data_IF_213496259638
#
_entry.id   IF_213496259638
#
_cell.length_a   1.000
_cell.length_b   1.000
_cell.length_c   1.000
_cell.angle_alpha   90.00
_cell.angle_beta   90.00
_cell.angle_gamma   90.00
#
_symmetry.space_group_name_H-M   'P 1'
#
loop_
_entity.id
_entity.type
_entity.pdbx_description
1 polymer ?
#
# COMPACT_ATOMS: atom_id res chain seq x y z
N UNK A 1 6.61 -7.40 0.07
CA UNK A 1 5.31 -7.00 0.13
C UNK A 1 4.89 -7.39 -1.00
N UNK A 2 3.62 -7.83 -0.33
CA UNK A 2 2.47 -8.36 -1.84
C UNK A 2 2.49 -7.53 -2.88
N UNK A 3 2.72 -7.23 -4.05
CA UNK A 3 2.45 -6.42 -5.38
C UNK A 3 0.89 -5.54 -4.95
N UNK A 4 0.28 -6.15 -4.93
CA UNK A 4 -1.05 -5.72 -4.73
C UNK A 4 -1.44 -4.33 -3.38
N UNK A 5 -0.57 -4.65 -2.30
CA UNK A 5 -0.95 -4.07 -1.11
C UNK A 5 -0.51 -2.89 -1.29
N UNK A 6 0.34 -2.44 -1.83
CA UNK A 6 0.56 -0.73 -2.27
C UNK A 6 -0.64 -0.24 -3.13
N UNK A 7 -1.87 -0.83 -3.65
CA UNK A 7 -2.70 -0.26 -4.03
C UNK A 7 -3.98 -0.19 -3.24
N UNK A 8 -3.70 0.06 -1.88
CA UNK A 8 -4.88 -0.02 -0.94
C UNK A 8 -4.73 1.32 -0.75
N UNK A 9 -4.68 1.69 -1.09
CA UNK A 9 -5.04 3.64 -0.60
C UNK A 9 -6.35 3.75 -0.27
N UNK A 10 -6.72 4.09 1.16
CA UNK A 10 -8.01 4.20 1.30
C UNK A 10 -7.71 5.15 2.71
N UNK A 11 -8.99 5.88 2.75
CA UNK A 11 -9.45 6.56 4.21
C UNK A 11 -10.52 6.15 4.44
N UNK A 12 -11.26 5.78 5.92
CA UNK A 12 -9.87 5.58 6.86
C UNK A 12 -9.27 3.71 7.05
N UNK A 13 -8.04 4.71 7.38
CA UNK A 13 -6.88 2.89 7.40
C UNK A 13 -7.99 1.67 7.95
N UNK A 14 -7.61 0.69 6.86
CA UNK A 14 -8.90 -0.39 7.67
C UNK A 14 -7.69 -1.42 8.45
N UNK A 15 -6.79 -1.61 8.16
CA UNK A 15 -5.56 -2.18 9.33
C UNK A 15 -5.57 -1.78 10.61
N UNK A 16 -5.38 -0.40 10.81
CA UNK A 16 -5.36 0.46 12.15
C UNK A 16 -6.68 0.27 12.76
N UNK A 17 -8.05 0.28 11.97
CA UNK A 17 -9.24 0.17 12.57
C UNK A 17 -9.62 -1.80 12.75
N UNK A 18 -9.16 -2.23 11.97
CA UNK A 18 -9.06 -3.46 12.83
C UNK A 18 -8.34 -4.14 13.66
N UNK A 19 -6.88 -3.60 13.82
CA UNK A 19 -5.73 -4.14 15.07
C UNK A 19 -6.44 -3.09 16.16
N UNK A 20 -7.05 -2.37 16.16
CA UNK A 20 -7.49 -0.97 17.38
C UNK A 20 -8.62 -1.52 17.94
N UNK A 21 -9.89 -2.44 17.12
CA UNK A 21 -10.88 -3.19 17.44
C UNK A 21 -10.49 -4.43 18.48
N UNK A 22 -9.74 -5.00 18.12
CA UNK A 22 -9.26 -6.63 18.37
C UNK A 22 -8.55 -6.01 19.78
N UNK A 23 -7.56 -4.84 19.75
CA UNK A 23 -6.82 -4.64 20.93
C UNK A 23 -7.88 -3.88 22.06
N UNK A 24 -9.01 -2.95 21.41
CA UNK A 24 -9.90 -2.53 22.59
C UNK A 24 -10.68 -4.06 23.00
N UNK A 25 -11.01 -4.69 22.64
CA UNK A 25 -11.95 -5.96 22.83
C UNK A 25 -11.22 -6.89 23.46
N UNK A 26 -9.98 -7.22 23.08
CA UNK A 26 -8.99 -8.02 24.35
C UNK A 26 -8.49 -7.12 25.45
N UNK A 27 -8.70 -5.69 25.30
CA UNK A 27 -8.38 -5.52 26.47
C UNK A 27 -10.02 -5.50 27.37
N UNK A 28 -10.60 -5.46 27.32
CA UNK A 28 -11.67 -5.84 27.61
C UNK A 28 -11.98 -6.94 28.16
N UNK A 29 -12.04 -8.24 27.64
CA UNK A 29 -11.75 -9.25 28.26
C UNK A 29 -10.34 -9.69 29.00
N UNK A 30 -9.78 -9.03 28.71
CA UNK A 30 -8.28 -9.20 29.96
C UNK A 30 -8.80 -8.69 31.81
N UNK A 31 -9.40 -7.98 31.60
CA UNK A 31 -9.99 -6.81 32.61
C UNK A 31 -11.53 -7.21 32.66
N UNK A 32 -12.09 -8.20 32.15
CA UNK A 32 -13.45 -8.35 33.13
C UNK A 32 -12.94 -9.00 34.06
N UNK A 33 -14.57 -9.16 35.43
CA UNK A 33 -14.11 -10.22 36.81
C UNK A 33 -13.98 -11.35 36.36
N UNK A 34 -14.64 -11.69 35.10
CA UNK A 34 -14.78 -13.02 35.07
C UNK A 34 -13.58 -14.07 34.72
N UNK A 35 -12.71 -12.86 34.27
CA UNK A 35 -11.01 -13.66 33.77
C UNK A 35 -10.56 -14.35 34.96
N UNK A 36 -10.16 -15.47 34.37
CA UNK A 36 -9.64 -16.75 35.07
C UNK A 36 -7.99 -16.79 34.79
N UNK A 37 -7.40 -15.66 34.32
CA UNK A 37 -6.27 -15.58 33.36
C UNK A 37 -5.33 -14.92 34.78
N UNK A 38 -4.48 -15.81 35.07
CA UNK A 38 -3.09 -15.39 36.17
C UNK A 38 -2.75 -14.11 35.90
N UNK A 39 -2.85 -13.25 36.95
CA UNK A 39 -1.64 -11.31 37.48
C UNK A 39 -0.90 -11.42 36.34
N UNK A 40 0.55 -12.37 36.05
CA UNK A 40 1.48 -12.08 35.11
C UNK A 40 1.40 -12.29 34.10
N UNK A 41 0.49 -13.27 33.18
CA UNK A 41 0.26 -13.63 32.16
C UNK A 41 -1.02 -12.75 31.76
N UNK A 42 -1.40 -12.03 32.69
CA UNK A 42 -2.49 -11.18 32.39
C UNK A 42 -1.50 -9.41 31.83
N UNK A 43 -0.52 -9.28 32.60
CA UNK A 43 0.46 -8.37 32.46
C UNK A 43 1.21 -8.35 31.11
N UNK A 44 1.56 -10.03 31.08
CA UNK A 44 1.81 -9.99 29.14
C UNK A 44 1.08 -10.05 28.55
N UNK A 45 0.13 -10.35 28.32
CA UNK A 45 -1.02 -9.90 27.37
C UNK A 45 -1.49 -8.61 27.25
N UNK A 46 -1.05 -7.64 28.12
CA UNK A 46 -1.67 -6.65 27.95
C UNK A 46 -0.41 -5.73 27.30
N UNK A 47 0.91 -6.12 27.83
CA UNK A 47 2.23 -5.33 26.98
C UNK A 47 1.84 -6.47 25.37
N UNK A 48 1.72 -7.57 24.99
CA UNK A 48 1.70 -7.97 23.63
C UNK A 48 0.19 -7.24 22.47
N UNK A 49 -0.69 -6.75 23.38
CA UNK A 49 -1.44 -6.25 23.00
C UNK A 49 -1.18 -4.35 22.86
N UNK A 50 -0.40 -4.00 23.36
CA UNK A 50 -0.31 -2.89 23.08
C UNK A 50 1.00 -2.59 21.74
N UNK A 51 2.30 -3.80 22.21
CA UNK A 51 3.00 -3.84 21.12
C UNK A 51 2.16 -4.42 19.53
N UNK A 52 1.25 -5.39 19.55
CA UNK A 52 0.36 -5.27 18.13
C UNK A 52 0.15 -4.65 17.59
N UNK A 53 -1.19 -3.71 18.60
CA UNK A 53 -1.85 -2.17 18.22
C UNK A 53 -0.87 -1.30 17.51
N UNK A 54 -0.04 -0.90 18.37
CA UNK A 54 1.21 0.21 18.05
C UNK A 54 2.24 -0.32 16.57
N UNK A 55 2.70 -1.48 16.91
CA UNK A 55 3.37 -1.87 15.77
C UNK A 55 2.43 -2.15 14.15
N UNK A 56 1.62 -2.32 14.52
CA UNK A 56 0.65 -2.08 12.95
C UNK A 56 -0.25 -0.44 12.50
N UNK A 57 0.01 0.24 13.55
CA UNK A 57 -0.48 1.94 13.50
C UNK A 57 1.12 2.24 12.82
N UNK A 58 2.05 2.23 13.45
CA UNK A 58 3.37 3.10 12.93
C UNK A 58 3.99 2.21 11.84
N UNK A 59 3.12 0.92 11.35
CA UNK A 59 3.80 0.11 10.47
C UNK A 59 3.42 0.76 9.19
N UNK A 60 1.76 1.24 9.21
CA UNK A 60 1.43 1.56 8.13
C UNK A 60 1.81 2.89 8.00
N UNK A 61 2.24 3.97 9.06
CA UNK A 61 3.04 5.02 8.60
C UNK A 61 4.65 4.98 8.08
N UNK A 62 4.90 4.15 8.15
CA UNK A 62 6.21 3.65 8.40
C UNK A 62 6.35 3.20 6.58
N UNK A 63 5.67 2.42 6.21
CA UNK A 63 5.32 2.13 4.88
C UNK A 63 5.09 3.06 3.85
N UNK A 64 4.52 4.11 4.53
CA UNK A 64 4.17 5.42 3.69
C UNK A 64 2.96 5.29 3.09
N UNK A 65 2.06 4.11 3.57
CA UNK A 65 0.64 4.09 2.93
C UNK A 65 -0.78 4.19 3.49
N UNK A 66 -0.26 5.21 4.25
CA UNK A 66 -1.79 6.21 4.85
C UNK A 66 -0.77 7.05 5.91
N UNK A 67 -1.81 8.52 5.41
CA UNK A 67 -1.44 9.63 6.26
C UNK A 67 -1.46 9.26 7.99
N UNK A 68 -1.46 10.43 8.48
CA UNK A 68 -1.69 10.68 10.21
C UNK A 68 -3.03 10.84 10.52
N UNK A 69 -4.15 10.96 9.49
CA UNK A 69 -5.44 11.77 9.66
C UNK A 69 -6.03 9.87 9.00
N UNK A 70 -5.67 9.43 8.30
CA UNK A 70 -6.27 7.97 7.84
C UNK A 70 -6.00 6.94 9.04
N UNK A 71 -4.96 7.35 9.52
CA UNK A 71 -4.79 6.38 10.69
C UNK A 71 -5.04 7.06 11.78
N UNK A 72 -5.57 8.11 12.61
CA UNK A 72 -6.11 8.36 13.75
C UNK A 72 -7.30 7.99 13.55
N UNK A 73 -8.23 8.31 12.38
CA UNK A 73 -9.79 8.09 12.46
C UNK A 73 -9.71 6.52 12.13
N UNK A 74 -8.97 5.76 11.10
CA UNK A 74 -8.78 4.75 11.55
C UNK A 74 -8.96 3.71 13.17
N UNK A 75 -8.21 4.25 13.56
CA UNK A 75 -7.98 3.92 15.60
C UNK A 75 -8.91 4.28 15.99
N UNK A 76 -9.94 5.49 15.84
CA UNK A 76 -10.70 5.89 16.53
C UNK A 76 -11.99 4.86 16.30
N UNK A 77 -12.55 4.87 14.73
CA UNK A 77 -13.51 3.99 14.58
C UNK A 77 -13.27 2.18 14.91
N UNK A 78 -12.14 2.17 15.20
CA UNK A 78 -11.75 0.42 15.89
C UNK A 78 -12.31 0.20 17.00
N UNK A 79 -11.45 1.87 17.83
CA UNK A 79 -12.17 1.53 18.93
C UNK A 79 -13.60 1.63 19.13
N UNK A 80 -14.32 2.42 18.79
CA UNK A 80 -15.34 2.47 18.70
C UNK A 80 -16.57 1.55 18.78
N UNK A 81 -16.10 0.60 17.62
CA UNK A 81 -16.31 -0.69 17.41
C UNK A 81 -15.83 -1.96 18.20
N UNK A 82 -14.70 -1.79 18.97
CA UNK A 82 -14.18 -2.46 20.03
C UNK A 82 -15.59 -1.79 21.22
N UNK A 83 -15.72 -0.56 21.23
CA UNK A 83 -16.78 -0.52 22.68
C UNK A 83 -17.99 -0.81 22.36
N UNK A 84 -18.82 -0.97 20.87
CA UNK A 84 -19.80 -1.12 20.21
C UNK A 84 -20.17 -2.92 20.95
N UNK A 85 -18.81 -3.79 20.25
CA UNK A 85 -19.31 -5.10 20.81
C UNK A 85 -18.58 -5.37 22.48
N UNK A 86 -18.13 -4.64 22.76
CA UNK A 86 -17.91 -4.91 24.20
C UNK A 86 -19.50 -4.29 25.07
N UNK A 87 -20.19 -3.68 24.36
CA UNK A 87 -21.34 -3.00 25.13
C UNK A 87 -22.55 -4.03 24.79
N UNK A 88 -22.60 -4.29 23.72
CA UNK A 88 -24.11 -5.02 23.59
C UNK A 88 -23.57 -6.28 22.71
N UNK A 89 -21.95 -7.14 23.03
CA UNK A 89 -21.73 -8.34 22.09
C UNK A 89 -22.53 -9.19 22.81
N UNK A 90 -23.20 -9.07 24.36
CA UNK A 90 -23.49 -10.50 25.07
C UNK A 90 -24.98 -10.64 24.38
N UNK A 91 -26.00 -9.39 24.34
CA UNK A 91 -27.21 -9.11 23.65
C UNK A 91 -27.03 -9.74 22.05
N UNK A 92 -26.04 -9.50 21.30
CA UNK A 92 -25.94 -9.83 20.16
C UNK A 92 -25.76 -11.51 20.04
N UNK A 93 -25.02 -11.94 20.66
CA UNK A 93 -24.86 -13.40 20.76
C UNK A 93 -26.02 -14.27 20.99
N UNK A 94 -26.53 -13.80 22.20
CA UNK A 94 -27.65 -14.09 22.54
C UNK A 94 -28.74 -14.15 21.25
N UNK A 95 -29.31 -13.01 20.61
CA UNK A 95 -30.15 -12.89 19.90
C UNK A 95 -29.63 -13.67 18.12
N UNK A 96 -28.08 -13.74 18.20
CA UNK A 96 -27.88 -15.05 17.16
C UNK A 96 -27.93 -16.37 17.54
N UNK A 97 -28.15 -16.88 18.50
CA UNK A 97 -27.85 -18.27 19.39
C UNK A 97 -29.11 -18.54 19.42
N UNK A 98 -29.99 -17.82 20.24
CA UNK A 98 -31.46 -18.23 20.47
C UNK A 98 -32.46 -17.71 19.14
N UNK A 99 -32.12 -16.73 18.42
CA UNK A 99 -32.93 -16.54 17.42
C UNK A 99 -33.53 -17.16 16.86
N UNK A 100 -34.76 -16.84 15.96
CA UNK A 100 -35.20 -17.47 14.82
C UNK A 100 -33.96 -17.40 13.35
N UNK A 101 -34.68 -18.69 12.21
CA UNK A 101 -33.49 -18.41 11.22
C UNK A 101 -34.04 -17.06 10.53
N UNK A 102 -35.42 -16.13 10.70
CA UNK A 102 -35.61 -15.13 10.11
C UNK A 102 -34.53 -13.64 10.70
N UNK A 103 -33.92 -13.79 11.51
CA UNK A 103 -32.92 -13.00 12.12
C UNK A 103 -31.55 -12.99 11.21
N UNK A 104 -31.57 -14.47 11.29
CA UNK A 104 -29.94 -14.58 10.30
C UNK A 104 -30.11 -14.14 8.76
N UNK A 105 -31.14 -14.38 8.51
CA UNK A 105 -31.63 -13.90 7.13
C UNK A 105 -31.73 -12.60 7.22
N UNK A 106 -31.61 -11.98 7.89
CA UNK A 106 -32.45 -9.93 8.65
C UNK A 106 -30.89 -9.74 8.00
N UNK A 107 -29.99 -10.43 9.07
CA UNK A 107 -28.43 -10.21 9.33
C UNK A 107 -27.34 -10.56 7.52
N UNK A 108 -28.19 -11.27 7.21
CA UNK A 108 -27.74 -11.86 5.81
C UNK A 108 -27.91 -10.65 4.52
N UNK A 109 -29.31 -10.22 4.76
CA UNK A 109 -29.68 -9.38 3.98
C UNK A 109 -29.19 -8.08 4.14
N UNK A 110 -28.86 -7.53 5.08
CA UNK A 110 -28.27 -6.39 5.73
C UNK A 110 -26.98 -6.41 5.13
N UNK A 111 -26.24 -7.05 5.30
CA UNK A 111 -24.70 -7.61 4.86
C UNK A 111 -24.44 -7.65 3.11
N UNK A 112 -25.49 -8.10 2.74
CA UNK A 112 -25.85 -8.35 0.84
C UNK A 112 -26.10 -6.75 0.54
N UNK A 113 -27.08 -5.82 1.44
CA UNK A 113 -27.13 -4.88 1.21
C UNK A 113 -26.00 -3.57 1.16
N UNK A 114 -25.04 -3.64 2.21
CA UNK A 114 -24.22 -3.37 2.63
C UNK A 114 -23.05 -3.26 1.41
N UNK A 115 -23.14 -4.69 1.08
CA UNK A 115 -22.08 -5.16 0.11
C UNK A 115 -22.16 -4.54 -1.49
N UNK A 116 -23.85 -4.21 -1.67
CA UNK A 116 -24.25 -3.61 -2.89
C UNK A 116 -23.85 -2.09 -2.66
N UNK A 117 -24.26 -1.32 -1.59
CA UNK A 117 -23.95 -0.12 -1.33
C UNK A 117 -22.57 0.20 -1.40
N UNK A 118 -21.42 -0.91 -1.34
CA UNK A 118 -19.81 -0.71 -1.50
C UNK A 118 -19.19 0.04 -2.16
N UNK A 119 -18.95 1.70 -2.15
CA UNK A 119 -18.55 2.38 -3.38
C UNK A 119 -17.42 1.82 -4.45
N UNK A 120 -17.72 2.46 -5.05
CA UNK A 120 -16.54 1.88 -6.13
C UNK A 120 -15.71 2.27 -6.14
N UNK A 121 -14.31 1.35 -6.24
CA UNK A 121 -13.01 2.16 -5.63
C UNK A 121 -12.46 3.26 -7.42
N UNK A 122 -11.89 4.37 -7.61
CA UNK A 122 -11.23 5.19 -8.49
C UNK A 122 -10.22 4.14 -9.37
N UNK A 123 -9.32 3.24 -8.93
CA UNK A 123 -8.45 2.55 -9.03
C UNK A 123 -9.11 1.04 -9.05
N UNK A 124 -8.24 0.30 -10.06
CA UNK A 124 -8.60 -1.39 -9.29
C UNK A 124 -7.55 -1.68 -8.59
N UNK A 125 -8.63 -1.60 -6.99
CA UNK A 125 -7.62 -2.22 -6.03
C UNK A 125 -8.24 -3.34 -5.78
N UNK A 126 -7.02 -4.28 -4.95
CA UNK A 126 -7.69 -5.72 -4.30
C UNK A 126 -8.68 -5.39 -2.95
N UNK A 127 -9.30 -4.38 -2.66
CA UNK A 127 -9.95 -3.92 -1.36
C UNK A 127 -11.51 -4.03 -1.81
N UNK A 128 -12.36 -4.42 -2.92
CA UNK A 128 -13.64 -4.37 -2.88
C UNK A 128 -13.94 -6.20 -2.47
N UNK A 129 -12.70 -7.00 -3.36
CA UNK A 129 -12.57 -8.33 -3.00
C UNK A 129 -12.23 -9.02 -1.76
N UNK A 130 -11.34 -8.39 -0.84
CA UNK A 130 -10.96 -8.03 0.47
C UNK A 130 -12.58 -8.11 1.11
N UNK A 131 -13.30 -7.20 1.21
CA UNK A 131 -14.42 -6.74 1.76
C UNK A 131 -15.61 -7.68 1.52
N UNK A 132 -15.72 -8.32 -0.26
CA UNK A 132 -16.48 -9.37 0.12
C UNK A 132 -16.10 -10.99 0.78
N UNK A 133 -14.69 -11.13 0.68
CA UNK A 133 -13.83 -12.09 2.10
C UNK A 133 -14.50 -11.86 3.17
N UNK A 134 -14.65 -10.98 3.75
CA UNK A 134 -14.74 -10.54 5.02
C UNK A 134 -16.43 -10.86 5.14
N UNK A 135 -16.61 -10.07 4.40
CA UNK A 135 -18.11 -10.30 4.58
C UNK A 135 -19.25 -11.44 4.22
N UNK A 136 -18.42 -12.70 3.50
CA UNK A 136 -18.31 -13.85 3.31
C UNK A 136 -18.29 -14.48 4.15
N UNK A 137 -16.93 -14.41 4.96
CA UNK A 137 -16.90 -15.17 6.35
C UNK A 137 -17.83 -15.08 7.48
N UNK A 138 -18.31 -13.42 7.47
CA UNK A 138 -19.24 -12.99 8.63
C UNK A 138 -20.46 -13.90 8.65
N UNK A 139 -21.05 -13.76 7.50
CA UNK A 139 -22.15 -14.30 7.37
C UNK A 139 -22.32 -15.81 7.44
N UNK A 140 -21.46 -16.59 6.99
CA UNK A 140 -20.97 -17.90 7.09
C UNK A 140 -20.98 -18.41 8.62
N UNK A 141 -19.91 -17.43 9.51
CA UNK A 141 -20.00 -17.68 10.78
C UNK A 141 -21.35 -17.42 11.35
N UNK A 142 -21.94 -16.21 10.97
CA UNK A 142 -23.42 -16.27 12.03
C UNK A 142 -24.40 -17.42 11.61
N UNK A 143 -24.69 -17.54 10.61
CA UNK A 143 -25.16 -19.37 10.27
C UNK A 143 -24.53 -20.02 10.74
N UNK A 144 -23.51 -20.50 10.92
CA UNK A 144 -23.12 -21.36 11.23
C UNK A 144 -23.20 -21.47 12.85
N UNK A 145 -22.77 -20.15 13.54
CA UNK A 145 -23.12 -20.39 15.04
C UNK A 145 -24.86 -20.51 15.19
N UNK A 146 -25.22 -20.17 14.94
CA UNK A 146 -27.02 -20.05 15.08
C UNK A 146 -27.57 -21.76 14.80
N UNK A 147 -26.71 -22.01 13.53
CA UNK A 147 -27.02 -23.70 13.25
C UNK A 147 -26.51 -24.72 14.23
N UNK A 148 -25.45 -24.40 14.20
CA UNK A 148 -24.63 -25.32 15.48
C UNK A 148 -25.22 -25.33 17.09
N UNK A 149 -25.61 -24.03 17.64
CA UNK A 149 -26.32 -23.47 18.66
C UNK A 149 -27.31 -24.95 18.81
N UNK A 150 -28.19 -24.79 17.76
CA UNK A 150 -29.35 -25.89 17.28
C UNK A 150 -28.69 -27.45 17.39
N UNK A 151 -27.60 -27.91 17.26
CA UNK A 151 -26.96 -29.35 16.97
C UNK A 151 -27.10 -29.96 18.78
N UNK A 152 -27.52 -30.90 18.61
CA UNK A 152 -26.56 -31.93 19.72
C UNK A 152 -25.56 -31.76 20.57
N UNK A 153 -24.65 -31.32 19.30
CA UNK A 153 -22.88 -31.08 19.48
C UNK A 153 -23.01 -29.88 20.45
N UNK A 154 -23.73 -28.79 20.47
CA UNK A 154 -23.70 -27.70 21.03
C UNK A 154 -23.50 -27.72 22.33
N UNK A 155 -22.51 -27.09 22.88
CA UNK A 155 -22.54 -27.15 24.99
C UNK A 155 -22.57 -25.87 24.94
N UNK A 156 -23.38 -25.21 26.57
CA UNK A 156 -23.47 -23.66 26.77
C UNK A 156 -22.52 -23.34 27.55
N UNK A 157 -21.29 -24.09 28.39
CA UNK A 157 -20.42 -24.06 28.86
C UNK A 157 -19.01 -24.22 28.01
N UNK A 158 -18.16 -23.47 27.92
CA UNK A 158 -18.05 -22.23 29.12
C UNK A 158 -19.05 -21.18 27.88
N UNK A 159 -18.88 -20.72 27.07
CA UNK A 159 -20.00 -19.87 26.52
C UNK A 159 -21.40 -20.53 25.19
N UNK A 160 -22.23 -20.30 24.89
CA UNK A 160 -23.43 -20.50 24.23
C UNK A 160 -22.71 -20.85 22.79
N UNK A 161 -23.06 -22.25 22.43
CA UNK A 161 -22.93 -22.42 20.93
C UNK A 161 -21.47 -22.80 20.87
N UNK A 162 -20.93 -23.63 22.32
CA UNK A 162 -19.78 -24.03 21.54
C UNK A 162 -19.03 -25.50 21.45
N UNK A 163 -18.02 -25.73 21.26
CA UNK A 163 -18.01 -27.15 21.92
C UNK A 163 -16.43 -26.67 23.11
N UNK A 164 -16.50 -27.34 24.16
CA UNK A 164 -15.78 -27.09 25.32
C UNK A 164 -14.11 -27.46 24.72
N UNK A 165 -13.18 -27.41 25.86
CA UNK A 165 -11.92 -26.67 25.09
C UNK A 165 -11.28 -26.68 26.15
N UNK A 166 -10.03 -27.92 26.93
CA UNK A 166 -8.96 -27.75 27.85
C UNK A 166 -8.15 -27.80 27.62
N UNK A 167 -6.58 -27.19 27.60
CA UNK A 167 -5.59 -27.38 27.10
C UNK A 167 -4.98 -28.67 27.92
N UNK A 168 -5.67 -28.66 29.45
CA UNK A 168 -4.79 -29.36 30.67
C UNK A 168 -5.12 -30.74 30.34
N UNK A 169 -6.72 -31.05 29.87
CA UNK A 169 -7.21 -32.16 29.73
C UNK A 169 -7.06 -32.80 28.29
N UNK A 170 -6.82 -31.88 27.13
CA UNK A 170 -6.75 -32.36 26.19
C UNK A 170 -5.51 -32.89 25.68
N UNK A 171 -4.10 -32.06 26.17
CA UNK A 171 -2.77 -32.01 25.91
C UNK A 171 -2.37 -31.43 24.89
N UNK A 172 -0.78 -30.75 25.00
CA UNK A 172 -0.38 -30.70 23.26
C UNK A 172 -0.77 -31.30 22.33
N UNK A 173 -0.74 -32.24 21.81
CA UNK A 173 -0.38 -33.66 20.95
C UNK A 173 -2.51 -33.32 20.56
N UNK A 174 -3.24 -33.60 20.96
CA UNK A 174 -4.11 -33.34 20.39
C UNK A 174 -4.44 -31.52 19.95
N UNK A 175 -3.93 -30.93 21.08
CA UNK A 175 -4.04 -29.18 20.51
C UNK A 175 -3.62 -29.05 19.20
N UNK A 176 -2.24 -29.58 18.73
CA UNK A 176 -1.70 -29.45 17.31
C UNK A 176 -2.22 -30.00 16.08
N UNK A 177 -2.71 -31.27 16.64
CA UNK A 177 -3.83 -32.01 15.78
C UNK A 177 -5.24 -31.32 15.08
N UNK A 178 -5.69 -30.69 16.42
CA UNK A 178 -6.56 -29.45 16.11
C UNK A 178 -6.18 -28.58 14.84
N UNK A 179 -5.30 -27.92 14.95
CA UNK A 179 -5.14 -26.61 14.40
C UNK A 179 -4.79 -27.08 12.96
N UNK A 180 -3.80 -28.94 12.73
CA UNK A 180 -3.43 -28.90 11.41
C UNK A 180 -4.66 -29.25 10.59
N UNK A 181 -5.61 -30.04 11.40
CA UNK A 181 -6.45 -30.58 10.82
C UNK A 181 -7.59 -29.71 10.24
N UNK A 182 -7.95 -28.52 11.27
CA UNK A 182 -8.93 -27.08 10.83
C UNK A 182 -8.68 -26.91 9.50
N UNK A 183 -6.92 -26.23 9.36
CA UNK A 183 -6.12 -25.84 8.67
C UNK A 183 -6.21 -26.54 7.39
N UNK A 184 -5.77 -27.50 7.19
CA UNK A 184 -6.22 -29.03 6.69
C UNK A 184 -7.63 -29.09 5.89
N UNK A 185 -8.90 -28.80 6.54
CA UNK A 185 -10.30 -28.76 6.18
C UNK A 185 -10.45 -27.48 5.08
N UNK A 186 -9.85 -26.17 6.05
CA UNK A 186 -10.39 -24.78 5.28
C UNK A 186 -9.18 -24.98 3.91
N UNK A 187 -8.43 -25.80 4.00
CA UNK A 187 -7.20 -25.55 2.49
C UNK A 187 -8.24 -26.31 1.39
N UNK A 188 -8.94 -27.31 2.12
CA UNK A 188 -10.06 -28.74 1.24
C UNK A 188 -10.98 -27.90 0.68
N UNK A 189 -11.49 -27.14 1.70
CA UNK A 189 -12.38 -26.45 1.19
C UNK A 189 -12.37 -25.67 0.05
N UNK A 190 -11.84 -24.90 -0.04
CA UNK A 190 -10.77 -23.97 -1.00
C UNK A 190 -10.98 -24.29 -2.50
N UNK A 191 -9.87 -25.24 -2.29
CA UNK A 191 -9.39 -25.85 -3.24
C UNK A 191 -10.76 -26.52 -4.62
N UNK A 192 -11.18 -26.97 -3.73
CA UNK A 192 -13.05 -27.91 -3.93
C UNK A 192 -14.04 -26.96 -4.28
N UNK A 193 -13.92 -26.12 -3.68
CA UNK A 193 -15.00 -25.12 -4.06
C UNK A 193 -15.21 -24.75 -4.94
N UNK A 194 -14.14 -23.60 -5.40
CA UNK A 194 -13.23 -22.70 -6.36
C UNK A 194 -13.70 -23.43 -7.75
N UNK A 195 -12.99 -24.42 -7.83
CA UNK A 195 -13.05 -24.80 -9.43
C UNK A 195 -14.81 -25.75 -9.64
N UNK A 196 -14.98 -26.07 -8.84
CA UNK A 196 -17.01 -26.18 -8.50
C UNK A 196 -17.60 -25.20 -9.09
N UNK A 197 -17.30 -24.00 -8.28
CA UNK A 197 -18.51 -22.54 -8.85
C UNK A 197 -17.88 -22.32 -10.16
N UNK A 198 -16.77 -22.30 -10.52
CA UNK A 198 -16.18 -21.83 -11.94
C UNK A 198 -17.27 -22.58 -12.86
N UNK A 199 -17.22 -24.04 -12.61
CA UNK A 199 -17.87 -24.84 -13.63
C UNK A 199 -20.16 -24.64 -12.78
N UNK A 200 -20.31 -24.41 -12.06
CA UNK A 200 -21.44 -24.40 -11.97
C UNK A 200 -22.31 -22.82 -11.85
N UNK A 201 -21.61 -21.86 -11.28
CA UNK A 201 -22.19 -20.67 -11.40
C UNK A 201 -22.23 -20.28 -12.92
N UNK A 202 -21.60 -20.18 -13.71
CA UNK A 202 -22.05 -19.44 -15.56
C UNK A 202 -23.15 -20.12 -15.87
N UNK A 203 -23.77 -21.30 -15.74
CA UNK A 203 -25.34 -21.76 -16.38
C UNK A 203 -26.14 -20.88 -15.29
N UNK A 204 -25.81 -20.84 -14.06
CA UNK A 204 -26.84 -20.55 -13.30
C UNK A 204 -26.85 -18.73 -13.78
N UNK A 205 -25.95 -18.28 -13.86
CA UNK A 205 -26.04 -16.68 -14.53
C UNK A 205 -26.80 -16.48 -15.16
N UNK A 206 -26.16 -17.07 -16.44
CA UNK A 206 -27.47 -16.76 -17.59
C UNK A 206 -28.77 -16.99 -17.24
N UNK A 207 -28.93 -17.98 -16.82
CA UNK A 207 -30.79 -17.90 -16.48
C UNK A 207 -30.81 -16.53 -15.42
N UNK A 208 -30.36 -16.24 -14.49
CA UNK A 208 -30.72 -15.00 -13.94
C UNK A 208 -30.81 -13.81 -14.28
N UNK A 209 -29.70 -14.07 -15.14
CA UNK A 209 -29.97 -12.64 -16.54
C UNK A 209 -31.11 -12.74 -17.26
N UNK A 210 -31.33 -13.65 -17.77
CA UNK A 210 -32.41 -14.03 -18.38
C UNK A 210 -33.63 -13.38 -17.75
N UNK A 211 -33.62 -13.38 -16.33
CA UNK A 211 -34.74 -12.87 -15.66
C UNK A 211 -34.55 -11.33 -14.88
N UNK A 212 -33.37 -10.38 -15.95
CA UNK A 212 -32.91 -9.36 -15.47
C UNK A 212 -32.44 -8.82 -13.84
N UNK A 213 -32.21 -9.55 -13.46
CA UNK A 213 -31.74 -9.43 -12.16
C UNK A 213 -30.02 -9.38 -12.24
N UNK A 214 -29.75 -8.71 -13.41
CA UNK A 214 -28.57 -7.90 -12.99
C UNK A 214 -27.72 -7.21 -12.48
N UNK A 215 -26.14 -7.47 -12.09
CA UNK A 215 -25.69 -6.58 -10.98
C UNK A 215 -24.24 -5.74 -11.57
N UNK A 216 -24.87 -4.81 -12.74
CA UNK A 216 -23.43 -4.70 -13.60
C UNK A 216 -22.56 -3.84 -12.81
N UNK A 217 -20.95 -4.13 -12.58
CA UNK A 217 -20.29 -3.17 -11.50
C UNK A 217 -18.92 -2.81 -12.81
N UNK A 218 -18.29 -1.64 -12.95
CA UNK A 218 -17.70 -0.80 -13.97
C UNK A 218 -16.37 -2.10 -14.59
N UNK A 219 -15.75 -2.57 -13.05
CA UNK A 219 -14.56 -3.29 -13.40
C UNK A 219 -14.99 -4.85 -13.74
N UNK A 220 -16.44 -5.53 -13.95
CA UNK A 220 -16.19 -6.81 -14.20
C UNK A 220 -17.13 -6.78 -15.29
N UNK A 221 -16.41 -8.18 -16.02
CA UNK A 221 -17.24 -8.72 -17.48
C UNK A 221 -18.67 -9.64 -16.41
N UNK A 222 -19.63 -9.04 -17.62
CA UNK A 222 -21.18 -9.45 -16.98
C UNK A 222 -20.73 -11.17 -17.96
N UNK A 223 -21.91 -12.04 -17.03
CA UNK A 223 -21.81 -13.58 -17.66
C UNK A 223 -22.23 -13.70 -19.10
N UNK A 224 -22.59 -12.68 -19.38
CA UNK A 224 -22.98 -13.05 -21.05
C UNK A 224 -22.15 -12.48 -21.92
N UNK A 225 -21.20 -12.34 -21.59
CA UNK A 225 -20.27 -11.63 -23.01
C UNK A 225 -18.89 -12.61 -22.27
N UNK A 226 -19.27 -13.43 -21.70
CA UNK A 226 -17.75 -14.84 -21.89
C UNK A 226 -18.75 -16.49 -21.81
N UNK A 227 -18.09 -17.06 -22.31
CA UNK A 227 -18.73 -18.07 -22.71
C UNK A 227 -17.95 -19.16 -21.69
N UNK A 228 -16.67 -19.36 -21.30
CA UNK A 228 -15.90 -20.19 -19.95
C UNK A 228 -15.06 -19.00 -19.33
N UNK A 229 -15.23 -18.90 -18.18
CA UNK A 229 -14.06 -18.44 -17.53
C UNK A 229 -12.83 -19.52 -17.29
N UNK A 230 -11.62 -18.32 -17.24
CA UNK A 230 -9.96 -19.53 -17.55
C UNK A 230 -10.22 -20.12 -16.21
N UNK A 231 -9.73 -21.21 -16.16
CA UNK A 231 -9.43 -22.57 -15.38
C UNK A 231 -8.29 -22.09 -14.14
N UNK A 232 -7.46 -20.93 -14.44
CA UNK A 232 -6.25 -20.76 -13.59
C UNK A 232 -5.80 -18.80 -13.91
N UNK A 233 -6.95 -18.66 -13.37
CA UNK A 233 -6.64 -16.98 -12.85
C UNK A 233 -5.71 -16.57 -11.81
N UNK A 234 -4.71 -15.87 -12.15
CA UNK A 234 -4.19 -15.21 -11.37
C UNK A 234 -4.20 -14.92 -10.25
N UNK A 235 -5.08 -15.19 -9.11
CA UNK A 235 -5.47 -14.19 -7.99
C UNK A 235 -4.79 -13.40 -7.50
N UNK A 236 -4.74 -12.40 -7.17
CA UNK A 236 -3.90 -11.63 -6.43
C UNK A 236 -4.42 -11.87 -5.27
N UNK A 237 -5.10 -13.16 -4.32
CA UNK A 237 -5.61 -13.72 -3.23
C UNK A 237 -3.85 -13.93 -2.41
N UNK A 238 -4.27 -13.39 -0.79
CA UNK A 238 -3.38 -13.21 0.04
C UNK A 238 -2.84 -14.61 0.40
N UNK A 239 -3.70 -15.85 0.27
CA UNK A 239 -3.24 -17.21 -0.26
C UNK A 239 -3.23 -17.94 -1.24
N UNK A 240 -2.00 -17.84 -1.73
CA UNK A 240 -1.65 -18.83 -3.29
C UNK A 240 -2.19 -20.48 -2.83
N UNK A 241 -2.50 -20.77 -4.08
CA UNK A 241 -3.38 -21.87 -4.78
C UNK A 241 -2.31 -23.07 -4.06
N UNK A 242 -2.68 -24.39 -3.51
CA UNK A 242 -1.71 -25.31 -3.47
C UNK A 242 -0.79 -25.48 -4.79
N UNK A 243 -1.04 -25.46 -6.04
CA UNK A 243 -0.08 -25.33 -6.66
C UNK A 243 1.21 -24.51 -6.62
N UNK A 244 1.20 -23.49 -5.95
CA UNK A 244 2.07 -22.44 -6.17
C UNK A 244 3.10 -22.09 -5.04
N UNK A 245 2.82 -23.27 -4.14
CA UNK A 245 3.94 -24.19 -2.90
C UNK A 245 5.55 -24.40 -3.34
N UNK A 246 5.27 -25.34 -4.44
CA UNK A 246 6.54 -25.67 -4.73
C UNK A 246 7.35 -24.33 -5.92
N UNK A 247 6.59 -23.69 -5.83
CA UNK A 247 7.96 -21.91 -6.79
C UNK A 247 7.80 -21.19 -5.66
N UNK A 248 7.03 -21.20 -4.34
CA UNK A 248 7.40 -20.54 -3.21
C UNK A 248 8.87 -20.50 -2.54
N UNK A 249 8.74 -22.12 -2.45
CA UNK A 249 9.46 -23.31 -1.60
C UNK A 249 10.64 -22.78 -2.35
N UNK A 250 10.99 -23.08 -4.02
CA UNK A 250 12.24 -22.70 -4.42
C UNK A 250 12.40 -21.15 -4.80
N UNK A 251 11.42 -20.44 -4.06
CA UNK A 251 11.97 -19.01 -4.18
C UNK A 251 12.73 -18.79 -3.17
N UNK A 252 12.23 -19.48 -1.75
CA UNK A 252 12.96 -19.29 -0.47
C UNK A 252 14.17 -19.88 -0.65
N UNK A 253 14.62 -20.79 -1.63
CA UNK A 253 15.47 -21.40 -1.48
C UNK A 253 16.44 -20.72 -2.46
N UNK A 254 16.24 -19.88 -3.43
CA UNK A 254 16.97 -18.92 -4.36
C UNK A 254 16.23 -17.38 -4.30
N UNK A 255 16.26 -16.62 -3.16
CA UNK A 255 15.84 -15.36 -3.27
C UNK A 255 16.27 -14.38 -3.99
N UNK A 256 15.72 -14.37 -5.14
CA UNK A 256 15.85 -13.35 -6.14
C UNK A 256 15.52 -11.79 -5.61
N UNK A 257 16.61 -11.08 -4.99
CA UNK A 257 16.67 -9.83 -4.95
C UNK A 257 15.53 -9.47 -6.07
N UNK A 258 14.07 -9.29 -5.55
CA UNK A 258 12.83 -8.20 -5.81
C UNK A 258 13.48 -6.72 -5.90
N UNK A 259 13.84 -6.30 -7.38
CA UNK A 259 14.28 -5.16 -7.61
C UNK A 259 12.94 -4.47 -6.48
N UNK A 260 13.08 -3.83 -5.33
CA UNK A 260 12.25 -2.56 -5.32
C UNK A 260 12.05 -1.18 -6.32
N UNK A 261 10.42 -1.68 -6.99
CA UNK A 261 10.44 -0.76 -7.55
C UNK A 261 10.40 0.38 -7.13
N UNK A 262 10.93 1.25 -8.01
CA UNK A 262 11.16 2.90 -7.36
C UNK A 262 10.74 3.43 -8.49
N UNK A 263 9.24 3.80 -8.06
CA UNK A 263 8.77 4.56 -9.24
C UNK A 263 6.78 4.34 -8.86
N UNK A 264 6.36 4.76 -10.17
CA UNK A 264 4.56 4.80 -9.92
C UNK A 264 4.54 3.43 -9.70
N UNK A 265 3.33 3.04 -8.93
CA UNK A 265 2.86 1.72 -9.03
C UNK A 265 1.43 1.50 -8.99
N UNK A 266 0.74 2.65 -9.02
CA UNK A 266 -0.26 2.73 -9.31
C UNK A 266 -1.28 3.43 -10.56
N UNK A 267 -2.36 3.86 -10.79
CA UNK A 267 -2.51 4.63 -11.88
C UNK A 267 -2.46 6.27 -11.12
N UNK A 268 -2.91 6.29 -9.88
CA UNK A 268 -3.01 7.29 -8.90
C UNK A 268 -1.65 7.81 -8.37
N UNK A 269 -0.51 7.06 -8.52
CA UNK A 269 0.77 7.57 -7.97
C UNK A 269 1.35 8.55 -9.75
N UNK A 270 1.15 7.80 -10.72
CA UNK A 270 1.22 8.56 -11.69
C UNK A 270 0.76 9.55 -11.41
N UNK A 271 -0.80 9.63 -11.89
CA UNK A 271 -0.64 10.87 -11.31
C UNK A 271 -0.41 11.87 -10.51
N UNK A 272 -0.50 11.24 -8.99
CA UNK A 272 0.13 12.48 -8.90
C UNK A 272 1.92 12.76 -8.33
N UNK A 273 2.17 12.25 -9.39
CA UNK A 273 3.82 12.06 -9.67
C UNK A 273 4.36 13.20 -10.89
N UNK A 274 3.21 13.23 -11.93
CA UNK A 274 2.53 14.29 -12.56
C UNK A 274 2.18 15.34 -12.34
N UNK A 275 0.98 15.69 -11.15
CA UNK A 275 0.61 16.91 -10.69
C UNK A 275 1.87 17.27 -9.41
N UNK A 276 3.13 16.39 -9.16
CA UNK A 276 4.30 17.35 -8.40
C UNK A 276 5.22 17.64 -8.92
N UNK A 277 5.74 17.62 -10.62
CA UNK A 277 6.53 17.74 -11.70
C UNK A 277 5.54 18.89 -12.08
N UNK A 278 4.20 19.01 -12.28
CA UNK A 278 3.59 20.50 -13.01
C UNK A 278 3.46 21.45 -11.49
N UNK A 279 3.48 21.26 -10.65
CA UNK A 279 3.47 21.97 -9.34
C UNK A 279 5.21 22.43 -9.24
N UNK A 280 6.47 21.61 -9.28
CA UNK A 280 7.80 21.95 -9.08
C UNK A 280 8.26 23.19 -10.24
N UNK A 281 7.17 22.66 -11.70
CA UNK A 281 7.68 23.63 -12.95
C UNK A 281 6.99 24.93 -12.59
N UNK A 282 5.70 25.04 -12.31
CA UNK A 282 5.24 26.00 -12.26
C UNK A 282 6.12 27.19 -10.85
N UNK A 283 6.43 26.11 -9.58
CA UNK A 283 7.34 26.97 -9.09
C UNK A 283 8.92 27.55 -9.66
N UNK A 284 9.68 26.43 -10.72
CA UNK A 284 10.77 27.04 -11.33
C UNK A 284 10.61 28.76 -11.96
N UNK A 285 9.10 28.65 -12.51
CA UNK A 285 8.90 29.71 -13.33
C UNK A 285 8.91 30.47 -12.86
N UNK A 286 8.03 30.61 -11.97
CA UNK A 286 7.98 31.87 -10.98
C UNK A 286 8.80 32.26 -10.27
N UNK A 287 10.35 31.79 -9.76
CA UNK A 287 11.35 31.66 -9.03
C UNK A 287 12.13 32.37 -10.27
N UNK A 288 12.64 32.00 -11.84
CA UNK A 288 13.03 32.67 -12.27
C UNK A 288 12.26 33.85 -12.97
N UNK A 289 11.11 34.31 -12.63
CA UNK A 289 10.16 35.81 -12.69
C UNK A 289 10.49 36.65 -11.97
N UNK A 290 10.67 36.10 -10.52
CA UNK A 290 11.04 36.55 -9.51
C UNK A 290 13.08 37.86 -9.63
N UNK A 291 13.91 36.37 -9.98
CA UNK A 291 15.20 36.46 -10.58
C UNK A 291 15.16 37.42 -11.60
N UNK A 292 14.22 37.26 -12.58
CA UNK A 292 14.33 38.21 -14.09
C UNK A 292 14.17 39.89 -13.39
N UNK A 293 12.99 39.81 -12.95
CA UNK A 293 12.88 41.36 -11.78
C UNK A 293 13.98 42.05 -11.48
N UNK A 294 14.45 41.08 -10.57
CA UNK A 294 15.91 41.79 -9.62
C UNK A 294 16.98 41.99 -10.00
N UNK A 295 17.13 41.86 -11.51
CA UNK A 295 18.37 41.64 -12.50
C UNK A 295 17.85 42.93 -13.14
N UNK A 296 16.89 43.40 -13.49
CA UNK A 296 16.33 45.00 -14.59
C UNK A 296 16.24 45.79 -13.57
N UNK A 297 17.04 45.64 -11.86
CA UNK A 297 17.14 46.91 -11.44
C UNK A 297 18.63 47.42 -10.93
N UNK A 298 19.30 47.18 -11.95
CA UNK A 298 20.99 47.95 -11.99
C UNK A 298 20.72 49.86 -11.60
N UNK A 299 20.51 49.86 -10.07
CA UNK A 299 20.77 51.88 -10.00
C UNK A 299 21.73 51.87 -10.88
N UNK A 300 22.04 53.66 -11.31
CA UNK A 300 22.95 53.77 -12.49
C UNK A 300 23.98 54.16 -11.46
N UNK A 301 25.45 53.86 -12.14
CA UNK A 301 26.46 54.18 -10.88
C UNK A 301 27.20 55.55 -10.41
N UNK A 302 26.47 55.23 -8.90
CA UNK A 302 27.05 56.92 -8.11
C UNK A 302 28.21 57.52 -8.71
N UNK A 303 28.76 59.06 -8.66
CA UNK A 303 29.84 59.61 -8.72
C UNK A 303 30.75 59.30 -7.60
N UNK A 304 31.08 57.99 -7.85
CA UNK A 304 32.69 58.01 -6.84
C UNK A 304 33.65 57.21 -7.08
N UNK A 305 33.11 56.35 -8.31
CA UNK A 305 34.45 55.39 -8.63
C UNK A 305 35.42 55.87 -10.26
N UNK A 306 35.39 57.68 -10.27
CA UNK A 306 36.04 58.56 -10.94
C UNK A 306 37.05 59.09 -10.67
N UNK A 307 37.72 58.70 -9.78
CA UNK A 307 39.26 58.92 -9.18
C UNK A 307 40.31 57.75 -8.61
N UNK A 308 40.40 56.83 -10.04
CA UNK A 308 42.10 55.94 -10.27
C UNK A 308 41.71 55.11 -10.95
N UNK A 309 41.97 57.04 -12.52
CA UNK A 309 42.69 56.21 -13.81
C UNK A 309 43.35 57.55 -13.94
N UNK A 310 44.36 57.80 -13.50
CA UNK A 310 46.11 58.27 -14.46
C UNK A 310 46.56 57.61 -14.32
N UNK A 311 47.89 57.47 -15.46
CA UNK A 311 49.36 57.46 -15.60
C UNK A 311 49.29 55.90 -15.45
N UNK A 312 50.21 54.74 -16.24
CA UNK A 312 50.85 55.01 -17.46
C UNK A 312 50.85 54.00 -18.58
N UNK A 313 51.03 54.06 -19.89
CA UNK A 313 51.41 52.59 -20.52
C UNK A 313 53.03 53.05 -20.94
N UNK A 314 53.41 52.53 -21.96
CA UNK A 314 53.61 51.10 -21.97
C UNK A 314 54.57 50.08 -22.19
N UNK A 315 55.49 48.85 -21.84
CA UNK A 315 55.83 48.59 -22.82
C UNK A 315 56.42 46.64 -22.60
N UNK A 316 56.08 46.06 -23.42
CA UNK A 316 56.88 44.82 -23.81
C UNK A 316 58.02 43.88 -22.69
N UNK A 317 57.94 42.39 -22.30
CA UNK A 317 57.74 41.15 -23.59
C UNK A 317 58.28 40.59 -23.00
N UNK A 318 58.26 39.35 -22.92
CA UNK A 318 59.15 38.00 -22.99
C UNK A 318 59.69 37.50 -21.46
N UNK A 319 59.22 36.34 -21.48
CA UNK A 319 59.92 35.61 -21.11
C UNK A 319 61.27 34.79 -19.97
N UNK A 320 60.63 33.64 -19.98
CA UNK A 320 62.11 32.53 -19.45
C UNK A 320 62.19 32.66 -17.79
N UNK A 321 62.65 31.50 -17.02
CA UNK A 321 62.28 30.20 -17.58
C UNK A 321 63.16 29.59 -15.93
N UNK A 322 63.01 28.41 -16.09
CA UNK A 322 63.58 26.98 -15.26
C UNK A 322 63.98 27.62 -13.80
N UNK A 323 63.53 26.88 -12.48
CA UNK A 323 64.29 25.49 -12.33
C UNK A 323 65.74 26.72 -11.22
N UNK A 324 65.45 25.77 -10.40
CA UNK A 324 65.85 24.55 -9.88
C UNK A 324 66.22 24.30 -7.75
N UNK A 325 65.78 23.38 -7.43
CA UNK A 325 66.34 22.38 -6.66
C UNK A 325 67.25 22.87 -5.37
N UNK A 326 67.25 22.70 -4.18
CA UNK A 326 67.71 22.72 -3.34
C UNK A 326 67.61 22.34 -1.53
N UNK A 327 67.28 20.75 -1.54
CA UNK A 327 67.88 20.43 0.31
C UNK A 327 69.07 20.33 0.34
N UNK A 328 69.82 19.70 1.61
CA UNK A 328 68.67 19.71 3.10
C UNK A 328 69.53 20.63 4.05
N UNK A 329 69.17 20.29 5.89
CA UNK A 329 69.89 20.34 6.54
C UNK A 329 69.02 20.71 7.73
N UNK A 330 68.55 20.07 8.91
CA UNK A 330 68.77 20.16 10.03
C UNK A 330 68.53 21.24 11.21
N UNK A 331 67.70 20.81 12.11
CA UNK A 331 67.79 20.86 13.83
C UNK A 331 66.94 22.01 14.27
N UNK A 332 66.31 21.44 15.20
CA UNK A 332 64.89 21.21 16.85
C UNK A 332 65.40 22.78 17.44
N UNK A 333 64.38 23.25 17.60
CA UNK A 333 63.65 23.23 19.17
C UNK A 333 62.25 24.07 19.43
N UNK A 334 61.13 23.29 19.80
CA UNK A 334 60.14 23.53 20.24
C UNK A 334 59.78 24.91 20.43
N UNK A 335 58.49 25.45 20.71
CA UNK A 335 57.39 25.90 21.21
C UNK A 335 56.12 26.51 20.36
N UNK A 336 55.02 26.66 20.80
CA UNK A 336 53.79 26.79 20.40
C UNK A 336 53.31 28.20 20.42
N UNK A 337 52.90 28.88 19.75
CA UNK A 337 51.54 30.02 19.93
C UNK A 337 51.52 30.64 18.81
N UNK A 338 50.32 30.78 18.78
CA UNK A 338 49.21 31.84 17.77
C UNK A 338 49.80 32.34 16.66
N UNK A 339 49.39 31.74 15.43
CA UNK A 339 48.95 32.75 14.57
C UNK A 339 47.60 32.59 13.74
N UNK A 340 46.92 33.27 13.67
CA UNK A 340 45.65 33.62 12.80
C UNK A 340 45.76 33.14 10.84
N UNK A 341 44.57 33.45 10.39
CA UNK A 341 44.71 33.52 8.95
C UNK A 341 45.03 32.45 7.63
N UNK A 342 44.26 31.43 7.61
CA UNK A 342 44.47 31.37 6.16
C UNK A 342 43.07 30.22 5.58
N UNK A 343 42.25 31.12 4.75
CA UNK A 343 41.20 30.70 3.91
C UNK A 343 41.29 29.38 3.59
N UNK A 344 39.96 28.40 3.92
CA UNK A 344 40.32 27.11 2.72
C UNK A 344 39.12 27.43 2.02
N UNK A 345 39.24 26.34 0.79
CA UNK A 345 37.84 26.68 -0.15
C UNK A 345 37.35 25.22 0.40
N UNK A 346 35.62 25.40 0.13
CA UNK A 346 34.63 25.16 0.47
C UNK A 346 35.02 22.92 -0.11
N UNK A 347 34.67 22.70 1.17
CA UNK A 347 34.80 20.92 0.94
C UNK A 347 33.75 20.39 0.01
N UNK A 348 33.64 19.44 -1.06
CA UNK A 348 32.64 18.66 -1.93
C UNK A 348 32.42 18.17 -0.59
N UNK A 349 30.85 18.65 -0.39
CA UNK A 349 30.26 17.55 0.30
C UNK A 349 29.44 15.93 -0.27
N UNK A 350 30.07 14.54 0.40
CA UNK A 350 29.84 13.66 -0.30
C UNK A 350 27.87 13.85 -0.03
N UNK A 351 26.83 13.24 -1.59
CA UNK A 351 25.74 13.75 -1.39
C UNK A 351 24.94 12.32 -0.13
N UNK A 352 24.02 13.11 0.63
CA UNK A 352 23.37 12.03 1.00
C UNK A 352 22.40 11.12 0.61
N UNK A 353 22.02 9.91 1.01
CA UNK A 353 21.40 8.66 0.25
C UNK A 353 19.66 9.24 -0.07
N UNK A 354 19.41 11.10 0.57
CA UNK A 354 17.94 11.33 0.43
C UNK A 354 17.98 12.08 -1.00
N UNK A 355 19.27 12.41 -1.60
CA UNK A 355 19.41 13.63 -2.69
C UNK A 355 19.52 12.04 -3.75
N UNK A 356 20.14 10.69 -3.61
CA UNK A 356 20.05 9.57 -4.46
C UNK A 356 18.66 9.44 -4.76
N UNK A 357 17.88 9.10 -3.68
CA UNK A 357 16.50 9.09 -4.02
C UNK A 357 15.96 10.16 -4.84
N UNK A 358 15.59 11.36 -4.70
CA UNK A 358 15.64 12.34 -5.04
C UNK A 358 15.88 12.45 -6.90
N UNK A 359 16.93 11.99 -7.24
CA UNK A 359 17.41 11.74 -8.15
C UNK A 359 16.87 10.45 -9.05
N UNK A 360 16.27 9.35 -8.80
CA UNK A 360 15.76 8.33 -8.95
C UNK A 360 14.42 8.70 -9.16
N UNK A 361 13.61 9.74 -8.28
CA UNK A 361 12.49 10.10 -9.10
C UNK A 361 12.02 10.47 -10.71
N UNK A 362 12.78 10.06 -11.30
CA UNK A 362 13.30 11.17 -12.54
C UNK A 362 13.69 12.93 -12.40
N UNK A 363 14.61 13.03 -12.53
CA UNK A 363 14.86 14.39 -12.51
C UNK A 363 15.23 14.96 -13.74
N UNK A 364 13.70 15.59 -14.23
CA UNK A 364 13.37 16.40 -15.43
C UNK A 364 14.50 17.75 -15.07
N UNK A 365 15.38 17.60 -15.95
CA UNK A 365 16.74 18.24 -16.01
C UNK A 365 15.77 18.73 -17.54
N UNK A 366 15.82 20.57 -17.61
CA UNK A 366 15.47 20.82 -18.98
C UNK A 366 16.98 20.42 -19.63
N UNK A 367 16.84 19.92 -20.79
CA UNK A 367 17.80 19.84 -22.02
C UNK A 367 17.91 20.57 -22.64
N UNK A 368 18.08 22.24 -22.28
CA UNK A 368 18.58 22.94 -23.15
C UNK A 368 19.35 22.33 -24.29
N UNK A 369 19.11 21.88 -24.86
CA UNK A 369 20.01 21.73 -26.42
C UNK A 369 20.89 22.99 -26.63
N UNK A 370 21.97 23.94 -26.42
CA UNK A 370 22.44 24.98 -26.94
C UNK A 370 23.24 24.29 -28.41
N UNK A 371 23.33 23.21 -28.81
CA UNK A 371 23.48 23.26 -29.85
C UNK A 371 23.21 23.31 -31.25
N UNK A 372 21.50 23.27 -31.17
CA UNK A 372 20.41 23.54 -32.36
C UNK A 372 20.91 25.70 -32.40
N UNK A 373 21.54 26.05 -31.46
CA UNK A 373 21.28 27.72 -32.14
C UNK A 373 22.66 27.79 -32.20
N UNK A 374 23.73 27.05 -32.24
CA UNK A 374 25.30 27.65 -32.93
C UNK A 374 25.31 26.94 -34.30
N UNK A 375 24.21 26.25 -35.12
CA UNK A 375 24.23 25.84 -36.29
C UNK A 375 23.77 26.85 -37.45
N UNK A 376 23.12 27.93 -36.78
CA UNK A 376 21.95 29.32 -37.64
C UNK A 376 23.50 30.58 -37.48
N UNK A 377 24.30 30.15 -37.63
CA UNK A 377 25.50 31.50 -37.82
C UNK A 377 26.10 31.56 -39.18
N UNK A 378 25.81 30.68 -40.30
CA UNK A 378 26.48 30.36 -41.59
C UNK A 378 25.66 30.57 -42.58
N UNK A 379 25.02 31.92 -42.99
CA UNK A 379 24.77 32.24 -44.24
C UNK A 379 24.01 33.58 -43.86
N UNK A 380 24.97 35.03 -43.96
CA UNK A 380 23.99 36.40 -43.90
C UNK A 380 22.91 36.74 -45.19
N UNK A 381 21.45 36.73 -44.50
CA UNK A 381 20.51 37.64 -44.78
C UNK A 381 19.49 37.90 -43.95
N UNK A 382 18.90 39.04 -43.84
CA UNK A 382 17.89 39.71 -42.54
C UNK A 382 16.97 38.82 -42.95
N UNK A 383 16.35 37.85 -42.07
CA UNK A 383 15.02 37.26 -41.74
C UNK A 383 14.67 37.94 -40.03
N UNK A 384 13.78 38.53 -39.82
CA UNK A 384 13.07 38.81 -38.62
C UNK A 384 12.35 37.59 -37.96
N UNK A 385 13.65 37.02 -37.72
CA UNK A 385 12.44 35.50 -36.97
C UNK A 385 11.49 36.36 -35.28
N UNK A 386 10.60 36.18 -36.14
CA UNK A 386 9.78 35.93 -35.22
C UNK A 386 9.85 35.43 -33.87
N UNK A 387 10.35 36.12 -32.88
CA UNK A 387 10.42 35.31 -31.33
C UNK A 387 9.24 34.61 -30.89
N UNK A 388 8.03 34.92 -31.37
CA UNK A 388 6.48 34.20 -30.82
C UNK A 388 6.35 33.23 -31.67
N UNK A 389 7.36 32.72 -32.77
CA UNK A 389 6.97 31.28 -33.50
C UNK A 389 7.76 30.35 -33.29
N UNK A 390 9.33 31.08 -32.97
CA UNK A 390 10.24 30.03 -32.03
C UNK A 390 9.83 30.02 -30.64
N UNK A 391 9.16 30.56 -29.69
CA UNK A 391 8.30 30.37 -28.27
C UNK A 391 7.48 29.25 -29.05
N UNK A 392 6.36 29.03 -29.66
CA UNK A 392 5.10 28.41 -30.04
C UNK A 392 5.73 27.19 -30.41
N UNK A 393 6.53 26.83 -31.02
CA UNK A 393 7.26 25.68 -31.48
C UNK A 393 7.97 24.79 -30.22
N UNK A 394 9.01 25.46 -29.66
CA UNK A 394 9.22 25.03 -28.38
C UNK A 394 8.32 24.13 -27.34
N UNK A 395 7.05 25.52 -27.14
CA UNK A 395 6.24 25.29 -26.47
C UNK A 395 5.33 23.96 -26.69
N UNK A 396 5.03 23.75 -28.14
CA UNK A 396 4.61 22.44 -28.96
C UNK A 396 5.47 20.92 -28.76
N UNK A 397 6.83 21.52 -28.75
CA UNK A 397 7.93 20.28 -28.83
C UNK A 397 7.81 19.74 -27.23
N UNK A 398 7.97 20.60 -26.36
CA UNK A 398 7.96 20.54 -24.49
C UNK A 398 6.14 19.64 -24.89
N UNK A 399 5.15 19.98 -24.90
CA UNK A 399 3.93 19.18 -24.98
C UNK A 399 4.05 17.71 -25.52
N UNK A 400 4.95 17.55 -26.87
CA UNK A 400 5.00 16.48 -27.68
C UNK A 400 5.50 15.36 -26.13
N UNK A 401 6.98 15.61 -26.43
CA UNK A 401 7.80 15.01 -25.27
C UNK A 401 7.23 15.05 -23.72
N UNK A 402 6.46 15.79 -23.23
CA UNK A 402 5.54 15.50 -22.00
C UNK A 402 4.71 14.60 -22.16
N UNK A 403 3.68 14.06 -23.66
CA UNK A 403 3.05 13.70 -23.61
C UNK A 403 3.36 12.08 -23.95
N UNK A 404 4.37 11.71 -24.53
CA UNK A 404 5.38 10.67 -24.41
C UNK A 404 5.77 9.79 -23.13
N UNK A 405 6.50 11.40 -22.57
CA UNK A 405 6.96 10.73 -21.05
C UNK A 405 5.82 10.01 -20.00
N UNK A 406 4.67 11.07 -20.05
CA UNK A 406 2.81 10.18 -19.32
C UNK A 406 3.03 9.26 -20.15
N UNK A 407 2.78 8.77 -21.24
CA UNK A 407 2.70 7.45 -21.96
C UNK A 407 3.37 6.78 -21.42
N UNK A 408 4.77 6.81 -21.39
CA UNK A 408 5.95 5.58 -21.26
C UNK A 408 6.10 5.89 -19.40
N UNK A 409 5.28 6.32 -18.60
CA UNK A 409 4.89 6.18 -17.26
C UNK A 409 3.72 5.41 -16.51
N UNK A 410 2.99 5.68 -18.08
CA UNK A 410 1.92 4.73 -17.84
C UNK A 410 1.81 3.19 -18.41
N UNK A 411 2.94 3.33 -19.54
CA UNK A 411 3.14 2.11 -20.14
C UNK A 411 3.85 1.04 -19.41
N UNK A 412 4.71 1.76 -17.87
CA UNK A 412 5.57 0.72 -17.12
C UNK A 412 4.20 -0.32 -15.96
N UNK A 413 2.79 0.73 -15.91
CA UNK A 413 2.04 -0.06 -14.98
C UNK A 413 1.24 -1.10 -15.76
N UNK A 414 1.54 -2.41 -14.76
CA UNK A 414 0.56 -3.32 -14.64
C UNK A 414 -0.53 -3.04 -15.16
N UNK A 415 -1.14 -3.39 -16.19
CA UNK A 415 -2.58 -2.97 -16.86
C UNK A 415 -3.80 -4.20 -15.43
N UNK A 416 -4.60 -3.70 -14.81
CA UNK A 416 -5.56 -4.88 -14.30
C UNK A 416 -5.75 -5.65 -14.65
N UNK A 417 -5.78 -6.98 -14.09
CA UNK A 417 -6.42 -8.24 -14.79
C UNK A 417 -8.08 -8.35 -15.40
N UNK A 418 -8.71 -8.74 -15.77
CA UNK A 418 -9.86 -8.97 -16.14
C UNK A 418 -10.76 -9.77 -15.19
N UNK A 419 -11.89 -8.98 -14.46
CA UNK A 419 -12.44 -10.06 -13.71
C UNK A 419 -13.60 -10.27 -13.92
N UNK A 420 -14.33 -11.41 -13.71
CA UNK A 420 -15.96 -11.79 -13.84
C UNK A 420 -16.38 -11.28 -12.83
N UNK A 421 -18.04 -11.23 -13.35
CA UNK A 421 -19.00 -10.92 -12.17
C UNK A 421 -19.19 -12.31 -11.40
N UNK A 422 -19.02 -13.47 -12.19
CA UNK A 422 -19.19 -14.49 -10.92
C UNK A 422 -17.91 -14.81 -10.13
N UNK A 423 -16.94 -14.07 -10.24
CA UNK A 423 -15.99 -13.96 -9.18
C UNK A 423 -16.39 -13.69 -7.86
N UNK A 424 -16.96 -12.68 -7.93
CA UNK A 424 -17.77 -12.02 -7.15
C UNK A 424 -18.31 -12.85 -5.82
N UNK A 425 -19.47 -13.87 -6.55
CA UNK A 425 -20.41 -14.69 -6.11
C UNK A 425 -19.40 -15.79 -5.59
N UNK A 426 -18.68 -16.32 -6.21
CA UNK A 426 -17.85 -17.73 -6.02
C UNK A 426 -17.01 -17.06 -5.11
N UNK A 427 -16.19 -15.85 -4.71
CA UNK A 427 -15.51 -15.50 -3.62
C UNK A 427 -16.62 -15.32 -2.09
N UNK A 428 -18.09 -15.01 -2.49
CA UNK A 428 -18.97 -15.05 -1.22
C UNK A 428 -19.30 -16.29 -0.94
N UNK A 429 -19.22 -17.04 -1.84
CA UNK A 429 -19.82 -18.43 -1.57
C UNK A 429 -18.44 -19.30 -0.65
N UNK A 430 -17.66 -18.91 -1.27
CA UNK A 430 -16.39 -19.69 -0.76
C UNK A 430 -16.37 -19.58 0.55
N UNK A 431 -16.16 -18.18 0.99
CA UNK A 431 -15.97 -17.81 2.00
C UNK A 431 -16.65 -17.50 3.24
N UNK A 432 -18.03 -17.32 2.66
CA UNK A 432 -19.29 -17.65 3.73
C UNK A 432 -19.00 -19.31 3.86
N UNK A 433 -18.49 -20.86 3.07
CA UNK A 433 -18.29 -22.00 3.41
C UNK A 433 -16.98 -21.79 4.73
N UNK A 434 -16.03 -21.23 4.40
CA UNK A 434 -14.93 -20.91 5.32
C UNK A 434 -15.60 -20.80 6.26
N UNK A 435 -16.34 -19.62 6.90
CA UNK A 435 -17.22 -18.91 8.24
C UNK A 435 -17.90 -20.13 9.16
N UNK A 436 -18.88 -21.04 8.12
CA UNK A 436 -19.25 -21.84 8.44
C UNK A 436 -18.80 -23.19 8.73
N UNK A 437 -17.89 -23.18 8.20
CA UNK A 437 -16.82 -24.42 8.64
C UNK A 437 -15.88 -24.38 10.02
N UNK A 438 -15.79 -23.41 9.74
CA UNK A 438 -14.75 -22.95 10.81
C UNK A 438 -15.76 -22.90 12.43
N UNK A 439 -16.58 -22.47 12.23
CA UNK A 439 -18.02 -22.72 13.81
C UNK A 439 -18.84 -23.98 13.83
N UNK A 440 -18.75 -24.76 12.94
CA UNK A 440 -20.19 -25.71 12.90
C UNK A 440 -19.44 -27.18 12.42
N UNK A 441 -18.90 -27.20 11.53
CA UNK A 441 -18.92 -28.43 10.87
C UNK A 441 -17.40 -28.96 12.01
N UNK A 442 -16.12 -28.67 11.54
CA UNK A 442 -14.45 -28.36 12.27
C UNK A 442 -14.58 -28.86 13.69
N UNK A 443 -15.47 -28.34 14.04
CA UNK A 443 -15.69 -28.27 16.12
C UNK A 443 -16.67 -30.04 15.82
N UNK A 444 -17.80 -30.33 15.27
CA UNK A 444 -18.67 -31.53 15.16
C UNK A 444 -17.22 -32.57 14.85
N UNK A 445 -16.48 -31.99 14.10
CA UNK A 445 -15.21 -33.36 13.29
C UNK A 445 -14.46 -33.34 14.31
N UNK A 446 -13.91 -32.06 15.32
CA UNK A 446 -13.11 -32.90 16.46
C UNK A 446 -14.16 -33.33 17.69
N UNK A 447 -15.13 -33.35 17.69
CA UNK A 447 -15.98 -34.19 18.97
C UNK A 447 -15.64 -35.63 18.61
N UNK A 448 -15.99 -35.86 17.07
CA UNK A 448 -16.34 -37.45 16.27
C UNK A 448 -14.79 -38.03 16.63
N UNK A 449 -13.56 -37.12 16.49
CA UNK A 449 -12.19 -37.54 16.77
C UNK A 449 -11.50 -37.80 18.11
N UNK A 450 -12.62 -37.46 19.00
CA UNK A 450 -11.75 -37.17 20.18
C UNK A 450 -10.91 -36.07 20.83
N UNK A 451 -11.05 -35.33 19.85
CA UNK A 451 -10.06 -33.75 19.94
C UNK A 451 -10.73 -32.82 20.52
N UNK A 452 -11.97 -33.19 20.93
CA UNK A 452 -12.83 -32.34 22.05
C UNK A 452 -13.03 -32.83 23.43
N UNK A 453 -13.53 -32.24 24.32
CA UNK A 453 -14.07 -32.66 25.34
C UNK A 453 -15.46 -33.14 25.88
#
# INVERSE_FOLDING_TARGET
MSGSAALEYGFPSTHSTNAISVVVYGLYLLNSPDSTVEPVAKIIFHVILYIFGTSIVIGRLYCGMHGFFDVITGSFLGALLGYVRYSYGESYDELIYSGSINVIFAVVAVVLALVRMHPEPADSCPCFDDSLAFAGVLMGAEFGNWHFAQTTFASNDPYPGTVPYDLAKLGWAKTIARIILGVVIVFLWREIMKPSLHKLLPPVFRVIERLGLNLPRRFFILASEYEKVPGHLKDDDVIPNVSEIPSILTSIRHPRRRAVSVGPQSEADAYETLAYREKRRRESISSNQSRSVSAGRRLPPTIEDKRNKHNTSPAAAAAAAAATSGRPGNRKTNTPATDSNSFSPPAIRTPRKLDEYEHMMGTGTPVFNTEDILNMHGAGAGADVNVNVATGAADTLEYQLEAEEEKVMFSKITPPRVRYDVEVVTKLVVYFGIGWLAVEFIPIIFQLLGLAL
#
